data_IF_175990265337
#
_entry.id   IF_175990265337
#
_cell.length_a   1.000
_cell.length_b   1.000
_cell.length_c   1.000
_cell.angle_alpha   90.00
_cell.angle_beta   90.00
_cell.angle_gamma   90.00
#
_symmetry.space_group_name_H-M   'P 1'
#
loop_
_entity.id
_entity.type
_entity.pdbx_description
1 polymer ?
#
# COMPACT_ATOMS: atom_id res chain seq x y z
N UNK A 1 43.46 18.80 14.71
CA UNK A 1 42.17 18.69 14.84
C UNK A 1 41.36 17.62 14.27
N UNK A 2 40.74 16.92 14.96
CA UNK A 2 40.01 15.88 14.27
C UNK A 2 38.93 15.67 13.55
N UNK A 3 38.21 15.76 11.95
CA UNK A 3 37.07 15.62 12.02
C UNK A 3 36.41 14.43 12.24
N UNK A 4 35.32 13.59 13.04
CA UNK A 4 35.15 12.67 13.35
C UNK A 4 34.27 12.91 12.09
N UNK A 5 34.29 11.39 11.42
CA UNK A 5 33.16 11.06 10.28
C UNK A 5 32.12 10.35 11.17
N UNK A 6 31.05 10.85 11.35
CA UNK A 6 29.64 10.45 11.98
C UNK A 6 29.16 9.07 10.76
N UNK A 7 29.55 8.17 11.21
CA UNK A 7 29.20 6.67 10.45
C UNK A 7 27.73 6.52 10.42
N UNK A 8 26.56 6.84 9.40
CA UNK A 8 25.68 6.78 9.33
C UNK A 8 25.41 5.36 9.87
N UNK A 9 24.99 4.88 10.57
CA UNK A 9 24.21 3.80 11.43
C UNK A 9 22.68 3.61 10.72
N UNK A 10 22.67 2.48 9.41
CA UNK A 10 21.22 2.36 9.62
C UNK A 10 21.15 1.72 10.63
N UNK A 11 19.34 2.33 11.18
CA UNK A 11 18.96 1.99 12.21
C UNK A 11 18.24 0.65 11.49
N UNK A 12 18.88 -0.45 12.59
CA UNK A 12 18.06 -1.70 12.29
C UNK A 12 16.68 -1.44 12.78
N UNK A 13 15.80 -2.12 11.80
CA UNK A 13 14.61 -1.81 12.26
C UNK A 13 14.17 -2.71 13.37
N UNK A 14 13.34 -2.79 14.59
CA UNK A 14 13.59 -2.58 16.01
C UNK A 14 12.25 -3.96 15.41
N UNK A 15 12.62 -5.15 14.92
CA UNK A 15 11.34 -6.19 14.64
C UNK A 15 11.51 -6.84 16.44
N UNK A 16 9.41 -6.85 17.04
CA UNK A 16 9.54 -7.59 17.76
C UNK A 16 9.37 -8.94 17.56
N UNK A 17 9.60 -9.53 18.35
CA UNK A 17 9.00 -11.47 18.51
C UNK A 17 7.85 -11.58 18.44
N UNK A 18 7.35 -10.62 18.31
CA UNK A 18 5.36 -10.74 18.42
C UNK A 18 5.56 -10.05 16.69
N UNK A 19 6.09 -9.73 15.65
CA UNK A 19 6.00 -8.75 14.40
C UNK A 19 5.99 -10.20 13.76
N UNK A 20 6.77 -11.11 14.25
CA UNK A 20 7.00 -12.78 13.26
C UNK A 20 6.07 -13.65 13.86
N UNK A 21 5.05 -12.83 14.80
CA UNK A 21 3.46 -14.17 15.03
C UNK A 21 3.11 -13.52 13.74
N UNK A 22 2.83 -13.76 12.90
CA UNK A 22 2.12 -13.43 11.73
C UNK A 22 0.65 -13.64 11.49
N UNK A 23 -0.28 -12.76 11.15
CA UNK A 23 -1.76 -12.66 11.11
C UNK A 23 -2.43 -14.51 11.00
N UNK A 24 -3.89 -15.10 11.26
CA UNK A 24 -4.33 -16.21 10.69
C UNK A 24 -4.44 -16.26 9.17
N UNK A 25 -3.74 -17.16 8.53
CA UNK A 25 -3.56 -17.50 7.15
C UNK A 25 -4.15 -18.63 6.76
N UNK A 26 -4.49 -18.53 5.37
CA UNK A 26 -4.54 -19.38 4.62
C UNK A 26 -3.73 -19.70 3.43
N UNK A 27 -2.03 -20.60 3.60
CA UNK A 27 -1.27 -20.54 2.94
C UNK A 27 0.09 -20.97 3.48
N UNK A 28 1.18 -21.09 3.01
CA UNK A 28 2.18 -22.13 3.29
C UNK A 28 3.23 -21.02 4.06
N UNK A 29 3.34 -19.00 3.71
CA UNK A 29 4.27 -18.80 4.25
C UNK A 29 3.59 -16.94 4.38
N UNK A 30 4.03 -16.95 5.41
CA UNK A 30 3.81 -15.61 5.93
C UNK A 30 3.51 -14.13 4.72
N UNK A 31 5.02 -14.36 4.41
CA UNK A 31 5.45 -13.50 3.39
C UNK A 31 4.98 -13.19 2.40
N UNK A 32 4.82 -14.58 1.37
CA UNK A 32 4.14 -15.10 -0.04
C UNK A 32 2.67 -15.17 0.28
N UNK A 33 2.14 -15.44 1.22
CA UNK A 33 0.43 -15.41 1.38
C UNK A 33 0.00 -14.40 1.92
N UNK A 34 0.01 -14.20 3.18
CA UNK A 34 -0.72 -13.03 3.83
C UNK A 34 -0.20 -11.60 3.57
N UNK A 35 1.05 -11.57 3.46
CA UNK A 35 1.87 -10.06 3.23
C UNK A 35 1.32 -9.91 1.69
N UNK A 36 1.24 -11.29 0.76
CA UNK A 36 0.47 -10.52 -0.50
C UNK A 36 -0.98 -10.74 -0.84
N UNK A 37 -2.06 -10.90 0.18
CA UNK A 37 -3.22 -10.91 0.44
C UNK A 37 -3.29 -9.44 1.04
N UNK A 38 -2.55 -8.76 1.79
CA UNK A 38 -2.63 -7.33 2.62
C UNK A 38 -2.33 -6.61 1.23
N UNK A 39 -1.25 -6.67 0.72
CA UNK A 39 -0.35 -5.51 -0.48
C UNK A 39 -1.98 -5.60 -1.40
N UNK A 40 -2.41 -6.85 -1.96
CA UNK A 40 -3.44 -6.58 -2.76
C UNK A 40 -4.70 -5.93 -2.09
N UNK A 41 -5.70 -6.04 -1.30
CA UNK A 41 -6.39 -5.46 -0.38
C UNK A 41 -6.13 -3.93 -0.69
N UNK A 42 -4.78 -3.35 -0.34
CA UNK A 42 -4.36 -2.18 0.27
C UNK A 42 -4.43 -1.43 -1.50
N UNK A 43 -4.24 -1.92 -2.32
CA UNK A 43 -4.25 -1.39 -3.94
C UNK A 43 -5.55 -1.45 -4.34
N UNK A 44 -6.66 -2.41 -3.84
CA UNK A 44 -7.71 -2.46 -4.06
C UNK A 44 -8.75 -1.27 -3.50
N UNK A 45 -7.93 -0.68 -2.08
CA UNK A 45 -8.89 0.42 -1.12
C UNK A 45 -8.27 1.28 -2.19
N UNK A 46 -7.26 1.49 -2.56
CA UNK A 46 -6.31 3.18 -3.09
C UNK A 46 -7.09 3.12 -4.59
N UNK A 47 -7.58 1.76 -5.71
CA UNK A 47 -8.81 1.82 -6.60
C UNK A 47 -9.73 2.56 -6.07
N UNK A 48 -10.61 1.67 -5.19
CA UNK A 48 -11.86 2.81 -4.42
C UNK A 48 -12.83 1.17 -4.84
N UNK A 49 -12.84 0.21 -5.47
CA UNK A 49 -13.09 -0.85 -5.90
C UNK A 49 -12.60 -2.03 -5.98
N UNK A 50 -13.50 -3.22 -6.57
CA UNK A 50 -12.71 -4.36 -7.41
C UNK A 50 -12.30 -4.60 -8.72
N UNK A 51 -11.22 -4.01 -9.18
CA UNK A 51 -10.47 -3.83 -10.61
C UNK A 51 -11.39 -5.14 -11.64
N UNK A 52 -11.59 -4.33 -12.81
CA UNK A 52 -12.03 -4.74 -13.79
C UNK A 52 -10.53 -5.62 -14.70
N UNK A 53 -9.48 -5.03 -14.62
CA UNK A 53 -8.37 -5.42 -15.05
C UNK A 53 -7.16 -5.13 -13.98
N UNK A 54 -6.14 -6.78 -14.32
CA UNK A 54 -5.01 -6.38 -12.78
C UNK A 54 -3.99 -7.06 -13.67
N UNK A 55 -2.29 -6.46 -13.79
CA UNK A 55 -1.50 -6.53 -14.94
C UNK A 55 -0.97 -6.63 -13.01
N UNK A 56 -0.16 -8.11 -12.67
CA UNK A 56 0.73 -7.88 -11.50
C UNK A 56 2.06 -8.52 -11.79
N UNK A 57 2.91 -7.60 -11.63
CA UNK A 57 4.12 -8.27 -11.79
C UNK A 57 5.04 -8.48 -10.25
N UNK A 58 5.70 -9.50 -10.09
CA UNK A 58 6.62 -10.16 -9.67
C UNK A 58 8.22 -9.89 -9.57
N UNK A 59 8.61 -9.14 -8.89
CA UNK A 59 9.97 -9.18 -8.82
C UNK A 59 10.92 -9.63 -7.43
N UNK A 60 12.16 -9.80 -7.80
CA UNK A 60 13.36 -10.57 -7.29
C UNK A 60 12.58 -11.81 -7.00
N UNK A 61 13.21 -12.12 -5.88
CA UNK A 61 12.44 -13.39 -4.77
C UNK A 61 10.75 -13.94 -5.32
N UNK A 62 10.05 -13.22 -5.16
CA UNK A 62 8.99 -13.18 -6.02
C UNK A 62 8.97 -13.77 -7.05
N UNK A 63 9.42 -13.43 -7.90
CA UNK A 63 9.13 -13.65 -9.49
C UNK A 63 9.79 -15.27 -9.60
N UNK A 64 10.18 -15.82 -8.53
CA UNK A 64 10.69 -17.27 -8.98
C UNK A 64 10.09 -18.23 -7.97
N UNK A 65 9.47 -18.05 -7.29
CA UNK A 65 8.55 -18.42 -6.21
C UNK A 65 6.97 -17.91 -6.12
N UNK A 66 6.29 -17.45 -7.20
CA UNK A 66 5.23 -17.23 -6.40
C UNK A 66 3.84 -18.31 -6.98
N UNK A 67 3.82 -18.79 -7.78
CA UNK A 67 3.14 -20.34 -8.26
C UNK A 67 3.35 -21.14 -7.15
N UNK A 68 4.75 -21.39 -6.48
CA UNK A 68 4.75 -22.49 -5.66
C UNK A 68 4.48 -22.15 -4.18
N UNK A 69 4.21 -21.21 -3.90
CA UNK A 69 4.23 -20.23 -2.98
C UNK A 69 2.60 -19.82 -2.65
N UNK A 70 1.95 -20.24 -4.15
CA UNK A 70 0.20 -19.44 -3.54
C UNK A 70 0.37 -17.79 -3.52
N UNK A 71 1.39 -16.92 -4.15
CA UNK A 71 1.18 -15.92 -4.13
C UNK A 71 0.33 -15.08 -5.34
N UNK A 72 0.00 -16.50 -6.29
CA UNK A 72 -1.18 -15.85 -7.51
C UNK A 72 -2.39 -15.96 -6.94
N UNK A 73 -2.27 -16.98 -6.31
CA UNK A 73 -4.10 -17.03 -5.43
C UNK A 73 -4.14 -15.61 -4.17
N UNK A 74 -2.94 -15.66 -3.66
CA UNK A 74 -3.00 -14.84 -2.72
C UNK A 74 -3.47 -12.90 -2.95
N UNK A 75 -2.53 -12.58 -4.14
CA UNK A 75 -2.73 -11.33 -5.05
C UNK A 75 -4.46 -11.18 -5.35
N UNK A 76 -4.65 -12.47 -6.12
CA UNK A 76 -6.09 -12.23 -6.54
C UNK A 76 -7.32 -11.95 -5.64
N UNK A 77 -6.96 -13.15 -4.24
CA UNK A 77 -8.06 -13.01 -2.90
C UNK A 77 -7.58 -11.33 -2.62
N UNK A 78 -6.77 -11.24 -2.09
CA UNK A 78 -6.80 -9.70 -1.82
C UNK A 78 -7.54 -8.64 -2.87
N UNK A 79 -7.53 -8.72 -3.71
CA UNK A 79 -8.11 -7.93 -5.07
C UNK A 79 -9.43 -8.39 -5.28
N UNK A 80 -9.98 -9.07 -4.56
CA UNK A 80 -11.29 -9.58 -4.36
C UNK A 80 -12.23 -9.44 -2.69
N UNK A 81 -10.97 -8.79 -2.41
CA UNK A 81 -11.25 -8.22 -0.84
C UNK A 81 -11.12 -9.39 0.38
N UNK A 82 -10.63 -10.63 -0.02
CA UNK A 82 -10.64 -11.60 0.75
C UNK A 82 -9.55 -11.47 2.15
N UNK A 83 -9.90 -12.10 3.70
CA UNK A 83 -9.25 -12.39 4.57
C UNK A 83 -8.20 -12.88 4.26
N UNK A 84 -6.44 -12.61 5.01
CA UNK A 84 -5.66 -13.31 4.78
C UNK A 84 -5.82 -14.90 5.42
N UNK A 85 -7.31 -15.40 6.77
CA UNK A 85 -7.85 -16.24 6.52
C UNK A 85 -9.12 -16.85 5.91
N UNK A 86 -9.28 -16.50 5.06
CA UNK A 86 -10.40 -16.70 3.60
C UNK A 86 -10.16 -18.31 3.03
N UNK A 87 -10.50 -19.05 3.67
CA UNK A 87 -10.55 -20.28 2.50
C UNK A 87 -10.90 -20.35 1.06
N UNK A 88 -11.60 -19.08 0.45
CA UNK A 88 -11.51 -18.65 -0.89
C UNK A 88 -10.61 -18.43 -1.35
N UNK A 89 -9.64 -18.45 -0.49
CA UNK A 89 -8.03 -17.86 -1.15
C UNK A 89 -7.42 -19.35 -2.35
N UNK A 90 -7.77 -20.21 -2.13
CA UNK A 90 -7.35 -21.82 -2.96
C UNK A 90 -8.24 -21.61 -4.44
N UNK A 91 -9.11 -20.76 -4.12
CA UNK A 91 -10.08 -20.68 -5.41
C UNK A 91 -10.34 -19.91 -6.46
N UNK A 92 -9.11 -18.60 -5.75
CA UNK A 92 -9.27 -17.50 -5.92
C UNK A 92 -8.87 -17.16 -7.63
N UNK A 93 -8.38 -17.87 -7.85
CA UNK A 93 -8.17 -17.34 -9.34
C UNK A 93 -9.66 -17.98 -10.27
N UNK A 94 -10.37 -18.69 -9.74
CA UNK A 94 -11.58 -19.28 -10.86
C UNK A 94 -12.42 -18.28 -10.14
N UNK A 95 -13.05 -17.93 -9.09
CA UNK A 95 -13.44 -16.94 -8.52
C UNK A 95 -13.65 -15.36 -9.34
N UNK A 96 -11.90 -14.98 -9.43
CA UNK A 96 -11.79 -13.66 -10.03
C UNK A 96 -12.16 -13.81 -11.46
N UNK A 97 -12.01 -15.03 -12.04
CA UNK A 97 -12.75 -15.38 -14.05
C UNK A 97 -14.43 -15.06 -13.34
N UNK A 98 -15.11 -15.66 -12.76
CA UNK A 98 -16.58 -15.80 -12.28
C UNK A 98 -16.69 -14.56 -12.46
N UNK A 99 -16.01 -13.76 -11.63
CA UNK A 99 -16.43 -12.30 -11.41
C UNK A 99 -15.96 -11.39 -12.66
N UNK A 100 -15.41 -11.51 -13.64
CA UNK A 100 -15.11 -11.07 -15.05
C UNK A 100 -13.64 -10.09 -14.42
N UNK A 101 -12.79 -10.64 -13.33
CA UNK A 101 -11.68 -9.69 -13.44
C UNK A 101 -10.72 -10.62 -14.61
N UNK A 102 -10.40 -9.81 -15.45
CA UNK A 102 -9.15 -9.98 -16.35
C UNK A 102 -7.62 -9.72 -15.56
N UNK A 103 -6.98 -10.63 -15.45
CA UNK A 103 -5.44 -10.51 -14.95
C UNK A 103 -4.57 -11.44 -15.52
N UNK A 104 -3.79 -10.95 -15.62
CA UNK A 104 -2.48 -11.75 -15.69
C UNK A 104 -1.39 -11.33 -14.81
N UNK A 105 -0.14 -12.08 -14.84
CA UNK A 105 1.17 -12.54 -13.88
C UNK A 105 2.43 -12.02 -15.20
N UNK A 106 3.05 -10.91 -14.35
CA UNK A 106 4.61 -11.24 -15.19
C UNK A 106 5.33 -11.14 -14.28
N UNK A 107 6.45 -11.55 -14.50
CA UNK A 107 7.65 -12.16 -13.38
C UNK A 107 8.99 -11.37 -13.73
N UNK A 108 9.84 -11.01 -13.28
CA UNK A 108 11.30 -9.94 -13.54
C UNK A 108 12.08 -10.59 -12.49
N UNK A 109 12.98 -11.12 -12.61
CA UNK A 109 13.97 -11.67 -11.72
C UNK A 109 15.23 -10.76 -12.23
N UNK A 110 16.01 -10.70 -10.88
CA UNK A 110 17.18 -9.99 -10.71
C UNK A 110 17.28 -8.34 -10.96
N UNK A 111 16.21 -7.65 -11.11
CA UNK A 111 16.05 -6.59 -11.80
C UNK A 111 16.15 -5.79 -11.10
N UNK A 112 16.98 -5.57 -9.80
CA UNK A 112 16.80 -4.44 -9.18
C UNK A 112 17.00 -3.92 -7.60
N UNK A 113 17.71 -2.71 -7.32
CA UNK A 113 17.66 -2.84 -5.93
C UNK A 113 16.48 -2.33 -5.17
N UNK A 114 15.70 -3.19 -5.62
CA UNK A 114 14.20 -3.36 -4.68
C UNK A 114 14.33 -4.52 -3.49
N UNK A 115 13.29 -4.46 -2.82
CA UNK A 115 13.17 -4.79 -1.69
C UNK A 115 12.85 -6.47 -2.43
N UNK A 116 13.42 -7.79 -1.92
CA UNK A 116 13.19 -9.18 -2.62
C UNK A 116 12.03 -9.46 -3.01
N UNK A 117 11.07 -9.13 -1.74
CA UNK A 117 9.65 -9.76 -2.10
C UNK A 117 8.96 -8.26 -2.27
N UNK A 118 9.04 -7.53 -3.72
CA UNK A 118 8.11 -6.85 -4.31
C UNK A 118 7.67 -6.99 -5.26
N UNK A 119 5.98 -6.54 -4.91
CA UNK A 119 4.89 -6.77 -6.08
C UNK A 119 4.52 -5.11 -6.87
N UNK A 120 4.42 -5.12 -7.80
CA UNK A 120 3.90 -3.95 -8.61
C UNK A 120 2.55 -4.17 -9.43
N UNK A 121 1.58 -3.30 -9.25
CA UNK A 121 0.44 -3.94 -9.68
C UNK A 121 -0.39 -2.96 -10.47
N UNK A 122 -0.28 -2.77 -11.30
CA UNK A 122 -1.34 -1.91 -12.32
C UNK A 122 -2.96 -2.72 -12.54
N UNK A 123 -3.47 -1.38 -11.72
CA UNK A 123 -5.41 -2.08 -11.51
C UNK A 123 -6.01 -0.98 -12.22
N UNK A 124 -6.99 -1.74 -12.73
CA UNK A 124 -7.92 -0.64 -13.58
C UNK A 124 -9.74 -0.84 -13.81
N UNK A 125 -10.39 0.15 -12.76
CA UNK A 125 -11.98 0.03 -12.70
C UNK A 125 -12.71 1.32 -13.93
N UNK A 126 -12.92 0.97 -15.04
CA UNK A 126 -13.53 2.15 -16.23
C UNK A 126 -12.30 2.56 -16.78
N UNK A 127 -12.40 4.23 -15.92
CA UNK A 127 -11.68 5.23 -16.62
C UNK A 127 -10.32 5.39 -15.29
N UNK A 128 -10.65 4.43 -14.50
CA UNK A 128 -9.53 5.25 -13.05
C UNK A 128 -8.46 3.61 -13.47
N UNK A 129 -7.39 4.12 -13.29
CA UNK A 129 -5.94 3.37 -13.33
C UNK A 129 -5.19 3.74 -11.95
N UNK A 130 -4.82 2.91 -11.38
CA UNK A 130 -3.60 2.74 -10.15
C UNK A 130 -2.71 2.26 -10.48
N UNK A 131 -1.39 2.53 -10.05
CA UNK A 131 -0.50 1.78 -10.14
C UNK A 131 0.48 1.85 -8.36
N UNK A 132 0.27 0.47 -7.82
CA UNK A 132 0.77 0.44 -6.72
C UNK A 132 1.97 -0.65 -6.63
N UNK A 133 3.37 0.05 -5.84
CA UNK A 133 4.15 -1.14 -5.60
C UNK A 133 4.38 -1.46 -3.61
N UNK A 134 4.64 -2.45 -3.55
CA UNK A 134 4.25 -3.12 -2.60
C UNK A 134 5.20 -4.16 -1.96
N UNK A 135 6.01 -4.09 -0.76
CA UNK A 135 6.97 -4.55 -0.24
C UNK A 135 6.42 -5.94 1.00
N UNK A 136 6.07 -7.13 0.82
CA UNK A 136 6.17 -8.12 2.09
C UNK A 136 7.80 -8.15 2.54
N UNK A 137 7.36 -7.22 3.72
CA UNK A 137 8.61 -7.40 5.26
C UNK A 137 8.46 -8.34 5.97
N UNK A 138 7.35 -9.87 5.85
CA UNK A 138 7.56 -10.55 6.23
C UNK A 138 6.69 -10.55 7.73
N UNK A 139 5.90 -12.08 8.35
CA UNK A 139 5.58 -11.88 9.40
C UNK A 139 3.87 -11.59 9.02
N UNK A 140 3.71 -11.39 7.29
CA UNK A 140 2.09 -10.55 7.69
C UNK A 140 2.36 -9.00 7.28
N UNK A 141 3.65 -8.40 7.72
CA UNK A 141 4.00 -7.06 7.87
C UNK A 141 4.29 -6.73 6.06
N UNK A 142 3.51 -5.32 5.94
CA UNK A 142 4.25 -5.04 4.14
C UNK A 142 4.42 -3.46 4.49
N UNK A 143 4.77 -2.78 3.09
CA UNK A 143 5.36 -1.55 3.06
C UNK A 143 4.90 -1.09 1.45
N UNK A 144 4.10 -0.28 1.86
CA UNK A 144 3.45 0.46 0.36
C UNK A 144 4.26 1.28 -0.28
N UNK A 145 5.11 1.28 -1.06
CA UNK A 145 6.41 1.89 -1.47
C UNK A 145 6.03 3.07 -2.40
N UNK A 146 5.34 2.58 -3.04
CA UNK A 146 4.90 3.34 -4.30
C UNK A 146 3.45 3.61 -5.02
N UNK A 147 2.87 4.52 -5.34
CA UNK A 147 1.18 4.66 -5.19
C UNK A 147 1.34 6.22 -6.28
N UNK A 148 1.39 5.71 -7.56
CA UNK A 148 1.17 6.46 -9.12
C UNK A 148 2.29 7.15 -9.32
N UNK A 149 3.32 6.59 -8.69
CA UNK A 149 4.90 7.15 -8.86
C UNK A 149 4.98 8.48 -7.71
N UNK A 150 4.27 8.37 -6.92
CA UNK A 150 4.70 8.89 -5.70
C UNK A 150 5.27 8.00 -4.58
N UNK A 151 6.08 8.40 -4.05
CA UNK A 151 6.91 7.65 -2.55
C UNK A 151 6.11 7.45 -1.34
N UNK A 152 5.46 6.71 -1.38
CA UNK A 152 4.14 6.32 -0.22
C UNK A 152 4.93 5.83 1.25
N UNK A 153 5.27 4.99 1.28
CA UNK A 153 6.36 4.45 2.29
C UNK A 153 4.85 4.10 4.04
N UNK A 154 4.01 3.53 3.37
CA UNK A 154 3.23 3.24 4.78
C UNK A 154 3.05 1.86 5.14
N UNK A 155 2.26 1.80 6.04
CA UNK A 155 2.17 0.22 6.04
C UNK A 155 0.95 -0.46 6.31
N UNK A 156 0.02 0.22 6.43
CA UNK A 156 -1.33 -0.13 5.94
C UNK A 156 -2.33 -0.52 7.10
N UNK A 157 -1.71 -0.46 8.91
CA UNK A 157 -1.92 -1.23 10.16
C UNK A 157 -2.60 0.21 10.71
N UNK A 158 -2.55 1.10 9.89
CA UNK A 158 -3.23 2.58 10.57
C UNK A 158 -4.28 2.84 9.27
N UNK A 159 -5.56 4.09 9.67
CA UNK A 159 -5.98 4.79 9.37
C UNK A 159 -4.79 5.49 8.10
N UNK A 160 -5.07 5.47 7.25
CA UNK A 160 -4.20 6.19 5.87
C UNK A 160 -5.01 7.15 5.23
N UNK A 161 -4.35 8.53 5.10
CA UNK A 161 -5.04 8.97 4.13
C UNK A 161 -3.76 9.66 2.96
N UNK A 162 -4.41 9.33 1.97
CA UNK A 162 -3.53 9.95 0.72
C UNK A 162 -4.08 11.05 -0.21
N UNK A 163 -2.92 12.17 0.39
CA UNK A 163 -3.70 13.47 -0.75
C UNK A 163 -2.29 13.87 -1.91
N UNK A 164 -3.10 13.54 -3.03
CA UNK A 164 -2.66 14.30 -4.18
C UNK A 164 -3.11 15.98 -3.92
N UNK A 165 -1.92 17.16 -4.40
CA UNK A 165 -2.21 18.25 -4.24
C UNK A 165 -1.24 19.15 -4.64
N UNK A 166 -1.82 20.41 -5.44
CA UNK A 166 -0.67 21.41 -6.03
C UNK A 166 0.54 21.30 -4.70
N UNK A 167 1.46 21.82 -5.06
CA UNK A 167 2.43 22.13 -4.03
C UNK A 167 2.64 23.60 -3.78
N UNK A 168 1.49 23.60 -2.57
CA UNK A 168 1.57 24.93 -2.09
C UNK A 168 2.17 25.41 -0.96
N UNK A 169 2.34 26.73 -0.76
CA UNK A 169 3.06 26.92 0.52
C UNK A 169 1.66 26.78 1.73
N UNK A 170 2.28 26.82 2.80
CA UNK A 170 1.07 26.40 4.07
C UNK A 170 0.30 24.82 4.15
N UNK A 171 0.27 24.22 2.87
CA UNK A 171 -0.47 22.98 2.87
C UNK A 171 -0.45 21.82 3.72
N UNK A 172 0.67 21.72 4.16
CA UNK A 172 1.04 21.16 5.27
C UNK A 172 0.03 20.95 6.97
N UNK A 173 0.53 22.54 7.52
CA UNK A 173 -0.07 23.16 8.33
C UNK A 173 -1.18 22.93 8.27
N UNK A 174 -1.81 23.70 7.12
CA UNK A 174 -3.05 23.79 7.28
C UNK A 174 -4.32 22.27 7.53
N UNK A 175 -3.63 21.13 6.48
CA UNK A 175 -4.16 19.66 6.65
C UNK A 175 -3.82 19.40 8.09
N UNK A 176 -2.54 19.22 8.69
CA UNK A 176 -2.18 18.74 10.16
C UNK A 176 -3.19 19.52 11.14
N UNK A 177 -4.01 21.03 10.81
CA UNK A 177 -4.68 21.83 11.64
C UNK A 177 -6.43 21.26 11.55
N UNK A 178 -6.80 21.09 10.00
CA UNK A 178 -7.69 20.37 9.99
C UNK A 178 -7.73 18.53 10.31
N UNK A 179 -6.90 17.82 10.43
CA UNK A 179 -6.93 16.41 11.05
C UNK A 179 -7.09 16.72 12.59
N UNK A 180 -6.13 17.87 13.38
CA UNK A 180 -5.77 18.12 14.47
C UNK A 180 -8.01 18.45 14.72
N UNK A 181 -8.62 19.04 14.52
CA UNK A 181 -9.84 19.29 14.87
C UNK A 181 -10.90 18.35 14.81
N UNK A 182 -9.96 17.83 14.23
CA UNK A 182 -11.34 16.09 13.88
C UNK A 182 -10.82 15.37 14.97
N UNK A 183 -10.08 15.06 15.88
CA UNK A 183 -9.90 14.29 16.53
C UNK A 183 -8.31 13.13 16.28
N UNK A 184 -8.14 13.22 14.89
CA UNK A 184 -7.06 12.62 14.21
C UNK A 184 -6.05 12.85 15.21
N UNK A 185 -5.28 11.74 15.21
CA UNK A 185 -3.72 11.95 15.59
C UNK A 185 -2.73 11.44 14.43
N UNK A 186 -1.67 11.96 14.44
CA UNK A 186 -1.25 12.02 13.24
C UNK A 186 0.07 11.14 13.97
N UNK A 187 0.35 9.80 13.12
CA UNK A 187 1.19 8.76 13.35
C UNK A 187 2.56 8.88 12.69
N UNK A 188 2.20 8.89 11.68
CA UNK A 188 3.05 9.28 10.48
C UNK A 188 2.86 10.22 9.29
N UNK A 189 3.22 10.64 8.84
CA UNK A 189 3.40 11.52 7.77
C UNK A 189 4.55 12.00 6.61
N UNK A 190 4.38 11.58 5.73
CA UNK A 190 5.23 11.98 4.38
C UNK A 190 4.88 12.95 3.51
N UNK A 191 5.64 13.09 2.77
CA UNK A 191 5.20 14.20 1.65
C UNK A 191 6.52 13.96 0.71
N UNK A 192 5.99 13.74 -0.14
CA UNK A 192 6.74 13.53 -1.84
C UNK A 192 6.13 14.26 -2.84
N UNK A 193 7.12 14.88 -3.62
CA UNK A 193 6.86 15.80 -5.02
C UNK A 193 7.78 15.71 -5.87
N UNK A 194 6.80 15.59 -7.44
CA UNK A 194 7.29 15.45 -8.38
C UNK A 194 8.59 16.86 -8.79
N UNK A 195 8.21 18.09 -8.74
CA UNK A 195 8.93 18.82 -9.25
C UNK A 195 8.06 20.19 -7.90
N UNK A 196 9.23 21.30 -8.17
CA UNK A 196 8.52 22.67 -7.48
C UNK A 196 7.39 23.35 -7.88
N UNK A 197 6.62 23.69 -7.33
CA UNK A 197 5.44 23.89 -7.79
C UNK A 197 4.66 23.52 -8.59
N UNK A 198 4.59 21.76 -8.70
CA UNK A 198 4.17 20.48 -9.44
C UNK A 198 3.02 20.22 -8.31
N UNK A 199 2.88 18.72 -8.49
CA UNK A 199 2.13 18.11 -7.63
C UNK A 199 3.01 17.57 -6.62
N UNK A 200 2.37 17.30 -5.13
CA UNK A 200 2.70 16.92 -4.33
C UNK A 200 2.19 15.54 -3.96
N UNK A 201 2.34 14.53 -3.12
CA UNK A 201 1.24 13.49 -2.67
C UNK A 201 1.97 13.60 -0.98
N UNK A 202 0.91 13.58 -0.03
CA UNK A 202 1.09 13.68 1.28
C UNK A 202 0.64 12.21 1.65
N UNK A 203 1.36 11.65 2.14
CA UNK A 203 0.63 10.23 3.18
C UNK A 203 0.81 10.16 4.53
N UNK A 204 -0.25 10.60 5.11
CA UNK A 204 -0.76 10.56 6.22
C UNK A 204 -1.51 9.14 7.10
N UNK A 205 -0.46 8.54 8.02
CA UNK A 205 -1.01 7.40 8.99
C UNK A 205 -1.60 8.03 10.29
N UNK A 206 -2.89 7.48 10.58
CA UNK A 206 -3.37 8.25 11.43
C UNK A 206 -4.10 6.85 12.92
N UNK A 207 -3.82 7.77 14.09
CA UNK A 207 -4.45 6.48 15.09
C UNK A 207 -6.01 6.08 15.14
N UNK A 208 -6.83 7.03 14.25
CA UNK A 208 -8.25 7.26 14.16
C UNK A 208 -9.04 7.22 12.91
N UNK A 209 -10.06 7.15 12.39
CA UNK A 209 -10.70 7.23 11.70
C UNK A 209 -11.25 8.93 11.30
N UNK A 210 -10.90 8.84 9.85
CA UNK A 210 -11.43 10.67 9.51
C UNK A 210 -13.27 10.58 9.08
N UNK A 211 -13.62 11.69 9.72
CA UNK A 211 -15.16 12.00 9.73
C UNK A 211 -15.13 11.96 7.94
N UNK A 212 -16.15 11.80 7.39
CA UNK A 212 -16.63 11.57 6.13
C UNK A 212 -16.64 13.41 5.91
N UNK A 213 -17.38 14.43 6.54
CA UNK A 213 -17.40 16.06 6.65
C UNK A 213 -16.04 16.39 5.97
N UNK A 214 -15.11 15.78 7.04
CA UNK A 214 -13.78 16.39 6.89
C UNK A 214 -13.15 15.92 5.77
N UNK A 215 -13.37 15.01 5.10
CA UNK A 215 -12.93 14.34 3.61
C UNK A 215 -13.27 15.10 2.23
N UNK A 216 -14.79 15.75 2.66
CA UNK A 216 -15.70 16.25 1.87
C UNK A 216 -15.07 17.51 1.75
N UNK A 217 -14.77 18.24 3.15
CA UNK A 217 -13.91 19.65 3.01
C UNK A 217 -12.33 19.72 2.68
N UNK A 218 -12.03 18.74 2.82
CA UNK A 218 -10.79 18.52 2.51
C UNK A 218 -10.40 18.46 0.86
N UNK A 219 -11.29 18.03 -0.03
CA UNK A 219 -11.39 17.64 -1.41
C UNK A 219 -12.34 18.92 -1.88
N UNK A 220 -13.17 19.72 -1.22
CA UNK A 220 -13.31 21.10 -1.91
C UNK A 220 -11.99 22.02 -1.88
N UNK A 221 -11.22 21.73 -1.29
CA UNK A 221 -9.93 22.87 -1.44
C UNK A 221 -9.88 22.94 -3.55
N UNK A 222 -9.42 24.04 -3.77
CA UNK A 222 -8.87 24.19 -4.82
C UNK A 222 -7.78 23.50 -5.26
N UNK A 223 -6.85 23.37 -4.53
CA UNK A 223 -5.63 23.11 -4.64
C UNK A 223 -5.47 21.48 -4.28
N UNK A 224 -6.60 20.81 -4.04
CA UNK A 224 -6.43 19.49 -3.49
C UNK A 224 -6.99 18.94 -5.18
N UNK A 225 -6.52 17.59 -5.25
CA UNK A 225 -6.32 17.09 -6.84
C UNK A 225 -7.94 15.87 -6.66
N UNK A 226 -6.92 14.92 -5.37
CA UNK A 226 -7.48 13.56 -5.35
C UNK A 226 -7.26 13.33 -3.17
N UNK A 227 -8.01 12.87 -3.10
CA UNK A 227 -8.13 12.44 -1.78
C UNK A 227 -8.65 10.30 -2.33
N UNK A 228 -7.39 9.65 -1.26
CA UNK A 228 -7.30 8.54 -1.36
C UNK A 228 -7.62 8.05 0.41
N UNK A 229 -9.24 7.73 1.31
CA UNK A 229 -8.69 7.03 2.52
C UNK A 229 -8.75 5.49 2.70
N UNK A 230 -7.63 5.07 3.20
CA UNK A 230 -7.77 3.66 3.22
C UNK A 230 -7.92 3.38 4.96
N UNK A 231 -8.64 2.81 5.41
CA UNK A 231 -9.40 2.25 7.05
C UNK A 231 -8.24 0.75 7.21
N UNK A 232 -7.75 1.00 8.38
CA UNK A 232 -7.49 -0.29 8.52
C UNK A 232 -7.61 -1.52 8.22
N UNK A 233 -6.75 -2.03 7.12
CA UNK A 233 -7.44 -3.18 6.53
C UNK A 233 -7.58 -4.53 7.29
N UNK A 234 -7.09 -4.65 8.61
CA UNK A 234 -7.19 -5.74 9.25
C UNK A 234 -8.61 -6.24 10.45
N UNK A 235 -9.32 -4.70 10.41
CA UNK A 235 -10.87 -4.38 10.82
C UNK A 235 -11.63 -5.00 9.80
#
# INVERSE_FOLDING_TARGET
>A
MSTDCVLNQGMAEKSSVFDMIGPVMIGPSSSHTAGVVRIARSARRILGSTPEKAEIVFYNSFASTYEGHGSDRAIIAGLLDYKTDDKRIKESLTLAKEQGLDFKFKSVGNASTMHPNTIKLLLTKGSRSVEVIGESRGGGMINIAEVNGFKADFSANLHTLIITAGDVKGSIAFISSVLSNDDCNIATMSVSRKGKNDLACLVIEMDSGIKPVTLDYLLSLKWVKEIIYIPDIDR
#
